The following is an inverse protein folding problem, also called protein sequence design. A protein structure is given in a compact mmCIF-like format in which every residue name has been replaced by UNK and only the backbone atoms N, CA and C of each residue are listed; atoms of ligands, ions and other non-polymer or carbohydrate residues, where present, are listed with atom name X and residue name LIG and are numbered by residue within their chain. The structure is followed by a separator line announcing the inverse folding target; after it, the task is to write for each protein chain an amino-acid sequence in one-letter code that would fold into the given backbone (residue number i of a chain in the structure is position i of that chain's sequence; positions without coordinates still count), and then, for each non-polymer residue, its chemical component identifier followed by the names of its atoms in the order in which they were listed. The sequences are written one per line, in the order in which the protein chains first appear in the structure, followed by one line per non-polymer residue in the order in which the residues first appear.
data_IF_068556417518
#
_entry.id   IF_068556417518
#
_cell.length_a   1.000
_cell.length_b   1.000
_cell.length_c   1.000
_cell.angle_alpha   90.00
_cell.angle_beta   90.00
_cell.angle_gamma   90.00
#
_symmetry.space_group_name_H-M   'P 1'
#
loop_
_entity.id
_entity.type
_entity.pdbx_description
1 polymer ?
#
# COMPACT_ATOMS: atom_id res chain seq x y z
N UNK A 1 11.54 -17.07 -0.55
CA UNK A 1 12.95 -16.93 -1.52
C UNK A 1 13.05 -15.88 -1.35
N UNK A 2 14.32 -14.93 -1.23
CA UNK A 2 14.29 -14.11 -1.79
C UNK A 2 14.55 -13.73 -2.89
N UNK A 3 13.58 -12.63 -3.88
CA UNK A 3 14.34 -11.89 -5.12
C UNK A 3 15.53 -11.46 -5.06
N UNK A 4 16.79 -12.26 -5.66
CA UNK A 4 18.07 -11.96 -6.25
C UNK A 4 17.82 -11.15 -7.42
N UNK A 5 17.59 -9.79 -7.61
CA UNK A 5 17.85 -8.76 -8.48
C UNK A 5 19.36 -9.12 -8.76
N UNK A 6 19.35 -9.19 -10.48
CA UNK A 6 20.97 -9.39 -11.09
C UNK A 6 21.96 -8.52 -10.56
N UNK A 7 23.05 -8.95 -10.61
CA UNK A 7 24.44 -7.98 -9.77
C UNK A 7 24.70 -6.65 -10.55
N UNK A 8 23.86 -6.64 -12.11
CA UNK A 8 24.43 -5.45 -13.12
C UNK A 8 23.15 -3.89 -12.36
N UNK A 9 21.75 -4.28 -11.76
CA UNK A 9 21.23 -3.53 -11.55
C UNK A 9 21.61 -2.79 -10.23
N UNK A 10 22.83 -3.17 -9.51
CA UNK A 10 22.48 -2.30 -7.86
C UNK A 10 23.74 -1.27 -8.05
N UNK A 11 24.42 -0.99 -9.05
CA UNK A 11 25.11 0.23 -9.06
C UNK A 11 25.04 1.40 -8.61
N UNK A 12 24.39 1.50 -9.68
CA UNK A 12 23.74 3.25 -10.29
C UNK A 12 22.51 4.01 -9.11
N UNK A 13 21.91 3.37 -8.71
CA UNK A 13 21.13 4.22 -7.44
C UNK A 13 21.47 4.41 -6.72
N UNK A 14 22.45 3.88 -5.93
CA UNK A 14 23.38 4.54 -4.52
C UNK A 14 24.18 5.26 -4.68
N UNK A 15 25.26 5.12 -6.16
CA UNK A 15 26.10 6.36 -6.28
C UNK A 15 25.27 7.75 -6.76
N UNK A 16 24.02 7.93 -7.46
CA UNK A 16 23.54 9.18 -8.14
C UNK A 16 22.69 9.71 -6.74
N UNK A 17 22.40 9.09 -5.69
CA UNK A 17 22.14 9.87 -4.41
C UNK A 17 23.33 10.36 -3.44
N UNK A 18 24.51 9.64 -3.63
CA UNK A 18 26.02 10.17 -3.42
C UNK A 18 26.72 11.20 -3.39
N UNK A 19 26.26 11.44 -5.24
CA UNK A 19 26.04 12.44 -5.97
C UNK A 19 25.27 13.79 -5.74
N UNK A 20 24.09 13.91 -5.91
CA UNK A 20 23.25 14.54 -5.64
C UNK A 20 24.15 15.20 -4.13
N UNK A 21 23.50 15.01 -3.19
CA UNK A 21 24.03 15.74 -1.97
C UNK A 21 25.37 16.42 -2.25
N UNK A 22 26.36 16.20 -2.97
CA UNK A 22 27.18 17.18 -3.03
C UNK A 22 27.37 18.09 -3.83
N UNK A 23 26.42 18.45 -4.87
CA UNK A 23 26.26 19.25 -5.59
C UNK A 23 25.44 20.56 -5.17
N UNK A 24 24.76 20.16 -4.20
CA UNK A 24 23.58 21.88 -3.55
C UNK A 24 24.75 22.95 -2.92
N UNK A 25 25.53 23.20 -3.22
CA UNK A 25 26.60 24.66 -2.85
C UNK A 25 25.67 25.12 -4.03
N UNK A 26 25.23 26.35 -3.40
CA UNK A 26 24.94 27.14 -5.22
C UNK A 26 25.99 28.47 -5.22
N UNK A 27 26.82 27.84 -5.88
CA UNK A 27 27.94 28.45 -6.44
C UNK A 27 27.01 29.41 -7.72
N UNK A 28 26.63 30.47 -7.92
CA UNK A 28 26.53 31.52 -8.83
C UNK A 28 27.52 31.98 -9.16
N UNK A 29 28.17 30.87 -9.93
CA UNK A 29 29.43 31.05 -11.12
C UNK A 29 28.52 31.20 -12.78
N UNK A 30 29.09 31.77 -13.07
CA UNK A 30 28.94 31.72 -14.73
C UNK A 30 29.62 30.66 -15.40
N UNK A 31 28.70 29.86 -15.77
CA UNK A 31 29.04 28.69 -15.91
C UNK A 31 27.94 27.76 -15.94
N UNK A 32 27.18 27.36 -15.11
CA UNK A 32 26.06 26.61 -14.30
C UNK A 32 24.96 25.88 -15.52
N UNK A 33 24.76 27.03 -16.50
CA UNK A 33 23.90 26.75 -17.39
C UNK A 33 24.60 25.72 -18.62
N UNK A 34 25.58 25.47 -18.76
CA UNK A 34 26.37 24.53 -19.82
C UNK A 34 26.08 23.21 -18.96
N UNK A 35 25.97 22.97 -17.93
CA UNK A 35 26.08 21.71 -17.00
C UNK A 35 24.35 21.00 -17.23
N UNK A 36 23.86 22.35 -18.02
CA UNK A 36 21.99 22.12 -17.72
C UNK A 36 22.05 21.89 -19.26
N UNK A 37 22.36 22.06 -20.15
CA UNK A 37 22.75 21.61 -21.58
C UNK A 37 22.74 19.87 -21.55
N UNK A 38 24.04 18.95 -20.59
CA UNK A 38 24.17 17.84 -20.74
C UNK A 38 23.15 17.30 -20.01
N UNK A 39 22.92 17.28 -18.83
CA UNK A 39 21.95 17.26 -17.85
C UNK A 39 20.48 17.29 -18.08
N UNK A 40 20.14 18.12 -19.17
CA UNK A 40 18.36 18.38 -19.30
C UNK A 40 17.80 17.59 -20.62
N UNK A 41 18.35 16.96 -21.52
CA UNK A 41 18.63 16.00 -22.18
C UNK A 41 18.69 14.45 -22.05
N UNK A 42 19.62 14.38 -20.97
CA UNK A 42 19.90 13.23 -20.21
C UNK A 42 18.37 12.57 -19.23
N UNK A 43 17.83 13.51 -18.36
CA UNK A 43 16.27 13.63 -17.81
C UNK A 43 15.84 13.56 -18.32
N UNK A 44 15.35 14.05 -19.26
CA UNK A 44 14.01 14.21 -20.36
C UNK A 44 13.82 12.11 -21.03
N UNK A 45 15.14 12.05 -21.56
CA UNK A 45 15.35 10.84 -22.06
C UNK A 45 14.93 9.69 -20.89
N UNK A 46 15.73 10.07 -19.78
CA UNK A 46 15.15 9.56 -18.74
C UNK A 46 13.54 8.94 -18.16
N UNK A 47 13.34 10.51 -18.00
CA UNK A 47 11.34 9.83 -17.73
C UNK A 47 10.75 9.78 -18.89
N UNK A 48 11.04 10.37 -19.84
CA UNK A 48 10.60 9.37 -21.03
C UNK A 48 10.69 7.78 -21.17
N UNK A 49 12.26 7.32 -20.92
CA UNK A 49 11.89 5.93 -20.77
C UNK A 49 11.53 5.33 -19.99
N UNK A 50 11.22 6.12 -18.49
CA UNK A 50 10.32 5.53 -17.08
C UNK A 50 8.84 6.09 -17.89
N UNK A 51 8.08 6.70 -18.83
CA UNK A 51 7.00 6.66 -18.79
C UNK A 51 6.76 5.74 -19.80
N UNK A 52 6.99 5.31 -20.47
CA UNK A 52 7.19 4.16 -22.07
C UNK A 52 7.02 2.92 -21.31
N UNK A 53 8.03 2.63 -20.26
CA UNK A 53 7.69 1.47 -19.63
C UNK A 53 6.78 1.37 -18.54
N UNK A 54 6.33 2.60 -17.47
CA UNK A 54 5.27 2.75 -16.78
C UNK A 54 3.89 2.42 -17.47
N UNK A 55 3.40 3.03 -19.20
CA UNK A 55 2.57 2.74 -19.30
C UNK A 55 2.46 1.43 -20.51
N UNK A 56 3.36 0.61 -21.09
CA UNK A 56 3.79 -0.75 -21.26
C UNK A 56 3.22 -1.73 -19.72
N UNK A 57 3.65 -0.89 -19.16
CA UNK A 57 3.40 -2.19 -17.52
C UNK A 57 1.93 -2.20 -17.47
N UNK A 58 1.26 -0.97 -17.27
CA UNK A 58 -0.38 -0.72 -16.83
C UNK A 58 -1.08 -1.46 -18.02
N UNK A 59 -0.49 -1.48 -19.07
CA UNK A 59 -1.73 -1.98 -20.91
C UNK A 59 -1.44 -3.27 -20.84
N UNK A 60 -0.35 -4.00 -20.65
CA UNK A 60 -0.03 -5.14 -20.35
C UNK A 60 -0.78 -5.80 -18.75
N UNK A 61 -0.83 -5.46 -17.89
CA UNK A 61 -1.53 -6.00 -17.14
C UNK A 61 -3.09 -6.39 -16.56
N UNK A 62 -2.63 -7.70 -16.21
CA UNK A 62 -3.17 -8.47 -15.85
C UNK A 62 -3.89 -8.72 -14.31
N UNK A 63 -5.25 -8.53 -13.95
CA UNK A 63 -5.97 -8.58 -13.12
C UNK A 63 -6.92 -9.91 -12.43
N UNK A 64 -6.07 -10.56 -11.52
CA UNK A 64 -6.30 -11.60 -11.10
C UNK A 64 -7.82 -11.24 -10.02
N UNK A 65 -9.04 -10.59 -10.05
CA UNK A 65 -9.84 -10.46 -8.89
C UNK A 65 -9.79 -12.05 -7.68
N UNK A 66 -9.89 -13.12 -8.18
CA UNK A 66 -10.57 -14.67 -7.62
C UNK A 66 -9.49 -14.50 -6.75
N UNK A 67 -8.12 -14.58 -7.54
CA UNK A 67 -7.19 -14.84 -6.77
C UNK A 67 -6.39 -13.63 -5.43
N UNK A 68 -6.63 -12.78 -6.00
CA UNK A 68 -6.57 -11.51 -5.12
C UNK A 68 -7.01 -11.57 -3.70
N UNK A 69 -8.53 -12.10 -3.88
CA UNK A 69 -9.36 -12.47 -2.61
C UNK A 69 -9.36 -13.52 -1.96
N UNK A 70 -9.05 -14.73 -2.50
CA UNK A 70 -8.02 -15.86 -1.82
C UNK A 70 -6.97 -15.49 -1.63
N UNK A 71 -6.04 -14.20 -1.92
CA UNK A 71 -4.38 -14.24 -1.31
C UNK A 71 -4.83 -13.45 -0.17
N UNK A 72 -6.67 -12.70 0.57
CA UNK A 72 -6.28 -12.10 1.50
C UNK A 72 -7.17 -13.22 2.50
N UNK A 73 -7.42 -14.23 1.77
CA UNK A 73 -8.23 -15.01 3.28
C UNK A 73 -7.20 -15.79 3.65
N UNK A 74 -5.83 -15.70 3.10
CA UNK A 74 -4.98 -16.55 3.75
C UNK A 74 -4.71 -16.13 4.78
N UNK A 75 -5.01 -15.52 5.73
CA UNK A 75 -4.18 -15.27 6.94
C UNK A 75 -5.57 -15.75 8.25
N UNK A 76 -6.31 -15.93 7.09
CA UNK A 76 -8.09 -16.32 8.14
C UNK A 76 -8.36 -15.23 9.21
N UNK A 77 -8.50 -13.75 8.01
CA UNK A 77 -8.82 -12.31 8.85
C UNK A 77 -7.81 -11.65 9.83
N UNK A 78 -7.16 -12.40 9.92
CA UNK A 78 -5.84 -11.53 10.72
C UNK A 78 -5.50 -10.35 9.75
N UNK A 79 -5.75 -10.41 9.11
CA UNK A 79 -5.25 -8.64 8.28
C UNK A 79 -6.41 -7.63 8.80
N UNK A 80 -7.31 -8.07 8.96
CA UNK A 80 -8.02 -6.90 9.29
C UNK A 80 -8.21 -6.83 10.62
N UNK A 81 -7.34 -7.54 11.80
CA UNK A 81 -7.53 -7.38 12.90
C UNK A 81 -7.47 -5.79 13.92
N UNK A 82 -7.37 -4.96 12.80
CA UNK A 82 -7.10 -3.38 13.39
C UNK A 82 -8.61 -3.14 13.29
N UNK A 83 -9.28 -3.45 12.42
CA UNK A 83 -10.60 -2.67 12.50
C UNK A 83 -11.41 -3.10 13.31
N UNK A 84 -11.40 -4.59 14.20
CA UNK A 84 -12.07 -5.25 15.04
C UNK A 84 -11.18 -4.31 16.12
N UNK A 85 -9.49 -3.82 16.68
CA UNK A 85 -9.28 -3.44 17.71
C UNK A 85 -9.50 -1.93 18.04
N UNK A 86 -10.13 -1.16 16.52
CA UNK A 86 -10.70 0.15 16.71
C UNK A 86 -11.86 -0.05 17.22
N UNK A 87 -12.34 -0.56 16.47
CA UNK A 87 -13.93 -0.70 17.10
C UNK A 87 -14.31 -1.08 18.39
N UNK A 88 -13.41 -2.43 19.14
CA UNK A 88 -13.55 -2.40 20.42
C UNK A 88 -12.98 -1.53 21.56
N UNK A 89 -11.85 -0.67 20.68
CA UNK A 89 -11.31 0.28 21.60
C UNK A 89 -12.25 1.78 22.39
N UNK A 90 -13.05 1.80 20.98
CA UNK A 90 -14.25 2.77 21.99
C UNK A 90 -14.85 2.26 22.82
N UNK A 91 -14.70 1.03 23.39
CA UNK A 91 -15.28 0.49 24.84
C UNK A 91 -14.41 0.55 25.81
N UNK A 92 -13.21 -0.65 25.51
CA UNK A 92 -12.25 -0.33 26.55
C UNK A 92 -11.32 0.26 26.61
N UNK A 93 -10.64 0.98 25.77
CA UNK A 93 -9.64 1.71 25.78
C UNK A 93 -8.24 0.97 24.72
N UNK A 94 -7.68 1.53 23.84
CA UNK A 94 -6.24 1.26 22.61
C UNK A 94 -5.76 0.51 23.19
N UNK A 95 -5.28 0.38 24.29
CA UNK A 95 -3.78 -0.04 24.67
C UNK A 95 -4.88 -1.83 25.03
N UNK A 96 -5.66 -1.53 25.98
CA UNK A 96 -6.57 -2.60 25.92
C UNK A 96 -6.75 -3.71 24.98
N UNK A 97 -7.85 -2.77 24.08
CA UNK A 97 -8.29 -3.76 23.12
C UNK A 97 -7.09 -4.36 22.04
N UNK A 98 -6.05 -3.43 22.18
CA UNK A 98 -4.88 -3.97 21.72
C UNK A 98 -4.81 -4.89 22.20
N UNK A 99 -3.97 -5.06 23.12
CA UNK A 99 -3.29 -6.46 23.55
C UNK A 99 -4.30 -7.21 23.93
N UNK A 100 -5.78 -7.40 24.02
CA UNK A 100 -6.59 -8.32 23.72
C UNK A 100 -6.90 -9.23 22.17
N UNK A 101 -6.99 -8.05 21.64
CA UNK A 101 -7.24 -8.74 20.12
C UNK A 101 -5.83 -9.27 19.51
N UNK A 102 -4.46 -8.67 20.03
CA UNK A 102 -3.10 -9.41 19.71
C UNK A 102 -2.73 -10.83 20.64
N UNK A 103 -3.12 -11.16 21.51
CA UNK A 103 -3.77 -12.53 22.22
C UNK A 103 -4.80 -13.51 21.18
N UNK A 104 -6.12 -12.64 20.91
CA UNK A 104 -7.06 -13.43 19.97
C UNK A 104 -5.97 -13.93 18.44
N UNK A 105 -5.11 -13.17 18.32
CA UNK A 105 -4.70 -12.93 16.56
C UNK A 105 -3.77 -14.61 16.79
N UNK A 106 -2.74 -14.29 17.94
CA UNK A 106 -1.63 -15.75 18.33
C UNK A 106 -2.38 -16.90 18.49
N UNK A 107 -3.53 -17.23 19.10
CA UNK A 107 -4.29 -18.10 19.44
C UNK A 107 -5.21 -18.47 17.85
N UNK A 108 -5.49 -17.64 17.22
CA UNK A 108 -5.98 -18.08 15.64
C UNK A 108 -4.91 -18.51 15.27
N UNK A 109 -4.15 -18.15 14.67
CA UNK A 109 -2.56 -18.85 14.51
C UNK A 109 -2.20 -19.84 14.50
N UNK A 110 -2.03 -19.93 15.77
CA UNK A 110 -1.64 -21.49 16.45
C UNK A 110 -2.76 -22.58 16.21
N UNK A 111 -3.67 -21.98 16.33
CA UNK A 111 -5.03 -23.17 16.02
C UNK A 111 -5.43 -23.40 14.64
N UNK A 112 -4.68 -22.35 14.12
CA UNK A 112 -4.88 -22.56 11.86
C UNK A 112 -6.96 -22.41 12.21
N UNK A 113 -7.52 -21.74 12.90
CA UNK A 113 -9.42 -21.04 13.05
C UNK A 113 -9.01 -19.54 12.37
N UNK A 114 -10.11 -19.54 11.65
CA UNK A 114 -10.80 -18.32 11.35
C UNK A 114 -11.20 -17.22 13.05
N UNK A 115 -10.27 -15.89 12.64
CA UNK A 115 -10.14 -14.92 13.73
C UNK A 115 -11.54 -14.85 14.26
N UNK A 116 -12.82 -14.72 13.75
CA UNK A 116 -14.16 -14.31 13.56
C UNK A 116 -14.78 -15.38 14.39
N UNK A 117 -14.35 -16.60 14.72
CA UNK A 117 -14.87 -17.69 15.61
C UNK A 117 -14.02 -17.51 17.13
N UNK A 118 -12.97 -16.94 17.14
CA UNK A 118 -12.63 -16.99 18.60
C UNK A 118 -12.77 -15.42 18.88
N UNK A 119 -13.11 -14.22 18.43
CA UNK A 119 -13.87 -13.26 18.33
C UNK A 119 -15.43 -13.32 18.85
N UNK A 120 -16.08 -14.16 18.42
CA UNK A 120 -17.14 -14.13 18.58
C UNK A 120 -17.22 -15.01 20.07
N UNK A 121 -16.43 -15.87 20.39
CA UNK A 121 -16.55 -16.74 21.22
C UNK A 121 -16.00 -15.96 23.09
N UNK A 122 -15.38 -15.22 22.49
CA UNK A 122 -14.45 -14.29 23.24
C UNK A 122 -15.41 -13.54 24.36
N UNK A 123 -15.69 -13.82 25.87
CA UNK A 123 -16.84 -12.55 26.29
C UNK A 123 -16.49 -10.96 26.42
N UNK A 124 -15.32 -10.86 26.07
CA UNK A 124 -14.74 -9.48 26.32
C UNK A 124 -15.16 -9.03 25.17
N UNK A 125 -15.01 -9.52 24.04
CA UNK A 125 -15.49 -8.87 23.26
C UNK A 125 -17.08 -9.56 22.57
N UNK A 126 -17.86 -10.13 22.67
CA UNK A 126 -18.97 -10.50 22.23
C UNK A 126 -19.88 -9.81 23.13
N UNK A 127 -19.34 -9.09 24.42
CA UNK A 127 -20.12 -8.13 25.35
C UNK A 127 -20.30 -7.21 24.17
N UNK A 128 -19.39 -6.79 23.43
CA UNK A 128 -19.47 -5.00 22.59
C UNK A 128 -19.77 -5.00 21.35
N UNK A 129 -19.55 -6.55 21.00
CA UNK A 129 -19.43 -6.64 19.07
C UNK A 129 -19.62 -7.61 19.30
N UNK A 130 -21.34 -8.06 18.22
CA UNK A 130 -22.12 -9.06 17.70
C UNK A 130 -21.17 -9.21 16.66
N UNK A 131 -21.53 -11.22 16.33
CA UNK A 131 -21.07 -11.36 15.40
C UNK A 131 -21.11 -11.01 13.65
N UNK A 132 -22.20 -10.67 14.03
CA UNK A 132 -22.48 -10.06 12.55
C UNK A 132 -21.65 -8.59 12.22
N UNK A 133 -21.13 -7.84 13.06
CA UNK A 133 -20.34 -6.44 13.08
C UNK A 133 -18.86 -7.10 13.11
N UNK A 134 -18.78 -8.49 13.71
CA UNK A 134 -17.26 -9.20 13.57
C UNK A 134 -16.91 -9.04 11.72
N UNK A 135 -18.16 -9.80 11.15
CA UNK A 135 -17.98 -10.67 10.20
C UNK A 135 -17.96 -9.02 9.11
N UNK A 136 -18.53 -8.48 9.12
CA UNK A 136 -18.79 -7.20 8.16
C UNK A 136 -17.29 -6.13 8.72
N UNK A 137 -16.75 -5.82 9.99
CA UNK A 137 -15.46 -5.28 10.59
C UNK A 137 -14.17 -6.54 10.02
N UNK A 138 -14.38 -7.93 9.66
CA UNK A 138 -13.20 -8.77 9.12
C UNK A 138 -13.20 -8.46 7.23
N UNK A 139 -14.55 -7.66 6.72
CA UNK A 139 -14.01 -8.21 5.41
C UNK A 139 -13.30 -6.81 4.91
N UNK A 140 -12.61 -7.74 4.10
CA UNK A 140 -11.51 -6.73 3.37
C UNK A 140 -12.13 -5.44 2.24
N UNK A 141 -13.77 -6.07 1.82
CA UNK A 141 -14.08 -5.17 1.04
C UNK A 141 -15.10 -4.46 1.42
N UNK A 142 -15.35 -4.14 2.81
CA UNK A 142 -15.87 -2.70 3.46
C UNK A 142 -14.39 -2.03 3.81
N UNK A 143 -13.40 -2.16 3.56
CA UNK A 143 -11.77 -1.25 4.08
C UNK A 143 -11.27 -0.68 3.22
N UNK A 144 -11.92 -0.21 1.99
CA UNK A 144 -11.43 0.14 0.98
C UNK A 144 -11.46 2.21 0.88
N UNK A 145 -12.09 2.54 2.27
CA UNK A 145 -11.87 3.97 2.76
C UNK A 145 -12.05 4.64 1.86
N UNK A 146 -11.35 5.70 1.29
CA UNK A 146 -11.47 6.51 -0.05
C UNK A 146 -10.99 6.16 -1.58
N UNK A 147 -10.62 4.68 -1.92
CA UNK A 147 -10.10 4.21 -2.65
C UNK A 147 -10.59 4.76 -4.21
N UNK A 148 -12.01 4.44 -4.12
CA UNK A 148 -12.89 4.67 -4.87
C UNK A 148 -13.24 5.98 -5.58
N UNK A 149 -13.34 6.90 -4.51
CA UNK A 149 -13.64 8.09 -4.60
C UNK A 149 -12.40 8.85 -5.51
N UNK A 150 -11.28 8.59 -4.82
CA UNK A 150 -9.93 8.48 -5.72
C UNK A 150 -10.05 8.62 -7.30
N UNK A 151 -10.23 7.14 -7.70
CA UNK A 151 -10.46 6.85 -8.70
C UNK A 151 -11.29 7.58 -9.65
N UNK A 152 -12.51 7.77 -9.18
CA UNK A 152 -13.49 8.40 -10.33
C UNK A 152 -12.84 9.93 -10.37
N UNK A 153 -12.43 10.34 -9.27
CA UNK A 153 -11.84 11.56 -9.38
C UNK A 153 -10.80 11.56 -10.38
N UNK A 154 -9.77 10.66 -10.67
CA UNK A 154 -8.72 10.77 -11.56
C UNK A 154 -9.29 10.35 -12.77
N UNK A 155 -10.76 9.57 -12.80
CA UNK A 155 -11.18 9.06 -14.65
C UNK A 155 -11.67 10.64 -15.07
N UNK A 156 -12.41 11.12 -14.04
CA UNK A 156 -13.23 12.51 -14.70
C UNK A 156 -12.66 13.39 -15.08
N UNK A 157 -11.16 13.49 -14.29
CA UNK A 157 -10.22 14.48 -15.06
C UNK A 157 -9.43 14.02 -16.20
N UNK A 158 -9.53 12.88 -16.47
CA UNK A 158 -8.90 12.13 -17.73
C UNK A 158 -10.00 12.75 -18.64
N UNK A 159 -11.10 12.27 -18.88
CA UNK A 159 -12.21 12.05 -19.64
C UNK A 159 -12.71 13.58 -19.64
N UNK A 160 -12.83 15.03 -18.76
CA UNK A 160 -11.80 16.41 -19.08
C UNK A 160 -11.05 16.61 -20.23
N UNK A 161 -9.82 15.97 -19.61
CA UNK A 161 -8.73 16.63 -20.63
C UNK A 161 -8.37 16.24 -21.74
N UNK A 162 -9.35 14.87 -22.83
CA UNK A 162 -10.01 14.35 -23.60
C UNK A 162 -10.81 15.25 -24.56
N UNK A 163 -11.63 15.47 -23.73
CA UNK A 163 -13.01 16.26 -24.39
C UNK A 163 -12.46 17.82 -25.12
N UNK A 164 -11.19 18.16 -23.81
CA UNK A 164 -10.64 19.68 -25.02
C UNK A 164 -9.44 19.68 -25.84
N UNK A 165 -9.43 18.98 -26.19
CA UNK A 165 -8.24 17.89 -27.06
C UNK A 165 -8.55 17.98 -28.54
#
# INVERSE_FOLDING_TARGET
LPLRLPAAQRPLMLLELAGVERRHQPRRTLGGWQAEWETLPELITLVGGALAQSEALVRDMQVFPQKMRADLDITHGLIMAEAVTLALAEFIGKAEAHHHIEALCRQALDRHCPLVDLLAADPQVSQYLSRERLTTLLDPATATGSAERFVRQVLARYQEQRDES
#
